data_IF_883170889494
#
_entry.id   IF_883170889494
#
_cell.length_a   1.000
_cell.length_b   1.000
_cell.length_c   1.000
_cell.angle_alpha   90.00
_cell.angle_beta   90.00
_cell.angle_gamma   90.00
#
_symmetry.space_group_name_H-M   'P 1'
#
loop_
_entity.id
_entity.type
_entity.pdbx_description
1 polymer ?
#
# COMPACT_ATOMS: atom_id res chain seq x y z
N UNK A 1 -18.80 -36.38 -59.49
CA UNK A 1 -19.09 -35.91 -57.93
C UNK A 1 -18.22 -36.70 -57.27
N UNK A 2 -18.28 -37.72 -57.05
CA UNK A 2 -17.14 -38.38 -55.65
C UNK A 2 -15.88 -37.79 -56.08
N UNK A 3 -15.29 -37.73 -57.12
CA UNK A 3 -13.82 -37.26 -57.41
C UNK A 3 -13.30 -35.77 -56.98
N UNK A 4 -14.81 -34.58 -56.95
CA UNK A 4 -14.47 -33.55 -56.50
C UNK A 4 -14.52 -33.62 -55.21
N UNK A 5 -15.33 -34.22 -54.55
CA UNK A 5 -15.53 -34.03 -53.16
C UNK A 5 -14.09 -34.63 -52.40
N UNK A 6 -13.85 -35.49 -53.37
CA UNK A 6 -12.28 -36.48 -52.68
C UNK A 6 -10.90 -35.04 -52.61
N UNK A 7 -11.17 -34.50 -53.95
CA UNK A 7 -10.07 -33.29 -54.37
C UNK A 7 -10.17 -31.93 -53.36
N UNK A 8 -11.23 -31.75 -52.60
CA UNK A 8 -11.47 -30.24 -51.72
C UNK A 8 -11.46 -31.35 -50.82
N UNK A 9 -10.76 -32.02 -50.24
CA UNK A 9 -11.02 -32.73 -48.99
C UNK A 9 -8.86 -32.96 -48.40
N UNK A 10 -8.48 -32.81 -49.92
CA UNK A 10 -6.76 -32.73 -49.64
C UNK A 10 -6.26 -31.69 -50.31
N UNK A 11 -7.16 -30.97 -50.71
CA UNK A 11 -6.29 -29.81 -50.97
C UNK A 11 -6.72 -27.68 -50.47
N UNK A 12 -6.33 -27.79 -49.25
CA UNK A 12 -6.74 -26.37 -48.44
C UNK A 12 -6.99 -25.61 -49.01
N UNK A 13 -6.10 -25.19 -50.07
CA UNK A 13 -6.51 -23.92 -50.60
C UNK A 13 -7.71 -24.08 -52.10
N UNK A 14 -8.06 -25.14 -51.88
CA UNK A 14 -9.51 -24.75 -53.02
C UNK A 14 -10.71 -24.41 -52.10
N UNK A 15 -10.55 -24.73 -50.59
CA UNK A 15 -11.33 -24.32 -49.88
C UNK A 15 -11.81 -23.17 -49.92
N UNK A 16 -10.89 -22.12 -49.75
CA UNK A 16 -11.33 -20.48 -49.34
C UNK A 16 -12.07 -19.82 -50.28
N UNK A 17 -12.50 -20.30 -51.83
CA UNK A 17 -13.50 -19.84 -52.55
C UNK A 17 -14.60 -20.26 -52.58
N UNK A 18 -14.91 -21.13 -51.55
CA UNK A 18 -16.19 -22.04 -51.91
C UNK A 18 -17.47 -21.51 -50.98
N UNK A 19 -17.06 -20.85 -49.53
CA UNK A 19 -18.12 -20.23 -48.15
C UNK A 19 -18.28 -21.74 -47.86
N UNK A 20 -17.84 -23.20 -47.99
CA UNK A 20 -18.32 -24.36 -47.61
C UNK A 20 -17.12 -24.30 -46.37
N UNK A 21 -17.24 -23.90 -45.27
CA UNK A 21 -16.88 -24.59 -43.94
C UNK A 21 -17.39 -26.12 -43.47
N UNK A 22 -16.14 -27.21 -44.04
CA UNK A 22 -16.71 -28.30 -43.56
C UNK A 22 -16.40 -28.60 -42.19
N UNK A 23 -16.73 -27.78 -40.81
CA UNK A 23 -15.71 -28.43 -39.58
C UNK A 23 -16.03 -29.60 -39.03
N UNK A 24 -16.61 -30.70 -39.91
CA UNK A 24 -16.52 -32.08 -38.97
C UNK A 24 -15.26 -32.65 -38.82
N UNK A 25 -13.97 -31.81 -39.04
CA UNK A 25 -13.05 -32.27 -38.27
C UNK A 25 -12.36 -31.51 -37.46
N UNK A 26 -12.52 -30.27 -37.51
CA UNK A 26 -12.24 -29.16 -36.37
C UNK A 26 -12.95 -29.24 -35.05
N UNK A 27 -12.85 -30.97 -34.45
CA UNK A 27 -13.23 -31.00 -32.72
C UNK A 27 -11.50 -30.43 -32.37
N UNK A 28 -12.17 -28.83 -32.06
CA UNK A 28 -11.19 -28.03 -31.02
C UNK A 28 -11.75 -28.46 -29.77
N UNK A 29 -10.88 -29.93 -28.99
CA UNK A 29 -11.06 -30.58 -28.19
C UNK A 29 -11.40 -29.01 -26.71
N UNK A 30 -12.53 -28.54 -26.75
CA UNK A 30 -12.87 -27.84 -25.48
C UNK A 30 -12.55 -28.43 -24.56
N UNK A 31 -11.16 -28.00 -24.46
CA UNK A 31 -10.44 -28.12 -22.88
C UNK A 31 -10.85 -27.02 -22.25
N UNK A 32 -11.53 -27.77 -21.11
CA UNK A 32 -12.46 -26.54 -20.19
C UNK A 32 -11.22 -25.64 -19.70
N UNK A 33 -11.21 -24.36 -20.35
CA UNK A 33 -10.02 -23.58 -20.07
C UNK A 33 -10.38 -23.20 -18.37
N UNK A 34 -9.22 -23.80 -17.85
CA UNK A 34 -8.94 -23.69 -16.30
C UNK A 34 -8.60 -21.55 -16.19
N UNK A 35 -9.37 -21.41 -15.11
CA UNK A 35 -9.26 -20.20 -14.84
C UNK A 35 -8.23 -20.24 -14.00
N UNK A 36 -7.22 -19.89 -14.12
CA UNK A 36 -6.22 -19.68 -13.36
C UNK A 36 -5.33 -18.08 -13.65
N UNK A 37 -4.36 -17.72 -12.19
CA UNK A 37 -4.06 -16.45 -12.03
C UNK A 37 -2.38 -16.65 -12.34
N UNK A 38 -2.17 -18.21 -12.75
CA UNK A 38 -0.83 -18.18 -13.13
C UNK A 38 -0.03 -17.03 -13.72
N UNK A 39 -0.54 -16.52 -14.62
CA UNK A 39 0.40 -15.32 -15.48
C UNK A 39 0.06 -14.46 -14.64
N UNK A 40 -0.26 -14.01 -14.02
CA UNK A 40 -0.22 -12.44 -13.40
C UNK A 40 0.97 -13.01 -11.79
N UNK A 41 0.87 -14.66 -11.46
CA UNK A 41 1.84 -14.72 -10.24
C UNK A 41 3.29 -14.55 -10.92
N UNK A 42 3.74 -15.11 -12.30
CA UNK A 42 4.54 -15.36 -12.75
C UNK A 42 5.17 -14.49 -13.00
N UNK A 43 4.14 -13.34 -13.76
CA UNK A 43 5.00 -11.93 -13.96
C UNK A 43 5.33 -10.59 -12.53
N UNK A 44 4.73 -11.47 -11.55
CA UNK A 44 4.58 -10.09 -9.90
C UNK A 44 5.65 -10.74 -9.18
N UNK A 45 5.66 -12.35 -8.82
CA UNK A 45 6.17 -13.12 -8.00
C UNK A 45 7.88 -12.97 -7.69
N UNK A 46 7.90 -13.09 -9.12
CA UNK A 46 10.18 -13.01 -9.08
C UNK A 46 10.37 -11.77 -8.44
N UNK A 47 9.74 -10.52 -8.29
CA UNK A 47 10.06 -9.34 -7.98
C UNK A 47 9.54 -9.06 -6.45
N UNK A 48 9.29 -10.22 -5.83
CA UNK A 48 8.73 -10.18 -4.35
C UNK A 48 9.65 -10.80 -3.67
N UNK A 49 10.38 -10.30 -2.64
CA UNK A 49 11.91 -10.94 -1.89
C UNK A 49 11.57 -10.92 -0.51
N UNK A 50 12.18 -11.72 0.00
CA UNK A 50 12.19 -11.82 1.44
C UNK A 50 13.01 -10.88 2.16
N UNK A 51 12.52 -10.63 3.27
CA UNK A 51 13.44 -9.61 4.50
C UNK A 51 13.35 -10.12 5.43
N UNK A 52 14.95 -10.41 5.89
CA UNK A 52 15.41 -10.93 6.96
C UNK A 52 16.52 -9.65 8.00
N UNK A 53 15.27 -9.39 9.06
CA UNK A 53 16.03 -7.90 9.90
C UNK A 53 16.74 -8.25 11.22
N UNK A 54 18.00 -8.18 11.14
CA UNK A 54 18.36 -8.72 12.10
C UNK A 54 18.55 -7.68 13.55
N UNK A 55 17.88 -7.80 14.95
CA UNK A 55 18.07 -6.85 15.72
C UNK A 55 19.32 -7.08 16.67
N UNK A 56 19.76 -6.52 17.58
CA UNK A 56 20.32 -7.02 18.97
C UNK A 56 19.18 -6.43 20.13
N UNK A 57 18.96 -7.13 20.87
CA UNK A 57 17.95 -6.87 21.91
C UNK A 57 18.66 -7.18 23.35
N UNK A 58 19.04 -6.09 24.33
CA UNK A 58 19.50 -6.36 25.54
C UNK A 58 18.44 -6.99 26.51
N UNK A 59 18.27 -8.52 26.57
CA UNK A 59 17.43 -8.59 27.66
C UNK A 59 17.83 -9.30 28.57
N UNK A 60 17.44 -8.59 30.50
CA UNK A 60 17.53 -9.25 31.34
C UNK A 60 17.66 -8.04 32.33
N UNK A 61 17.68 -8.02 33.99
CA UNK A 61 17.59 -7.50 34.67
C UNK A 61 18.98 -6.23 34.73
N UNK A 62 18.68 -5.28 35.70
CA UNK A 62 20.04 -4.62 35.90
C UNK A 62 21.57 -4.94 35.84
N UNK A 63 21.42 -5.93 36.40
CA UNK A 63 22.54 -6.76 37.08
C UNK A 63 23.19 -7.81 35.93
N UNK A 64 22.27 -8.50 35.08
CA UNK A 64 22.44 -9.18 34.16
C UNK A 64 22.55 -8.85 32.61
N UNK A 65 22.67 -8.03 31.85
CA UNK A 65 22.30 -8.01 30.69
C UNK A 65 22.85 -8.97 29.58
N UNK A 66 22.02 -9.58 29.01
CA UNK A 66 22.61 -10.54 27.88
C UNK A 66 21.99 -10.08 26.46
N UNK A 67 22.83 -9.94 25.59
CA UNK A 67 22.93 -9.64 24.17
C UNK A 67 22.05 -10.28 23.39
N UNK A 68 20.38 -10.66 23.07
CA UNK A 68 20.05 -11.95 22.20
C UNK A 68 20.24 -11.27 20.98
N UNK A 69 20.29 -11.71 19.83
CA UNK A 69 19.73 -11.55 18.43
C UNK A 69 18.48 -12.05 18.00
N UNK A 70 17.64 -11.27 17.64
CA UNK A 70 16.72 -11.88 16.83
C UNK A 70 16.48 -11.35 15.58
N UNK A 71 15.99 -12.18 14.50
CA UNK A 71 15.38 -12.31 13.25
C UNK A 71 14.14 -12.17 13.48
N UNK A 72 13.50 -10.63 12.59
CA UNK A 72 12.25 -10.44 11.93
C UNK A 72 12.19 -10.46 11.14
N UNK A 73 11.12 -11.54 10.28
CA UNK A 73 10.85 -11.40 8.78
C UNK A 73 9.25 -11.10 8.24
N UNK A 74 10.18 -10.71 7.06
CA UNK A 74 8.70 -9.70 5.92
C UNK A 74 9.20 -10.26 4.72
N UNK A 75 8.64 -9.43 3.49
CA UNK A 75 8.43 -9.32 2.85
C UNK A 75 9.27 -8.05 2.07
N UNK A 76 9.29 -7.72 0.70
CA UNK A 76 9.83 -6.26 0.12
C UNK A 76 9.73 -6.89 -1.44
N UNK A 77 9.15 -5.56 -2.04
CA UNK A 77 8.86 -5.91 -3.58
C UNK A 77 9.71 -5.08 -4.25
N UNK A 78 10.44 -5.39 -5.13
CA UNK A 78 11.43 -4.67 -6.13
C UNK A 78 10.91 -3.49 -6.93
N UNK A 79 11.20 -2.83 -6.70
CA UNK A 79 10.26 -1.04 -7.47
C UNK A 79 11.66 -0.66 -9.20
N UNK A 80 12.42 -1.25 -8.80
CA UNK A 80 13.07 -0.78 -10.00
C UNK A 80 14.68 -1.29 -10.36
N UNK A 81 14.88 -1.56 -11.62
CA UNK A 81 16.00 -2.50 -11.83
C UNK A 81 17.43 -1.91 -11.30
N UNK A 82 17.86 -1.04 -10.66
CA UNK A 82 18.50 -0.09 -9.93
C UNK A 82 18.98 -0.68 -8.60
N UNK A 83 17.73 -1.76 -8.29
CA UNK A 83 17.51 -2.43 -6.88
C UNK A 83 16.90 -1.28 -5.97
N UNK A 84 15.65 -0.16 -5.31
CA UNK A 84 15.15 0.00 -4.69
C UNK A 84 13.60 -0.83 -4.90
N UNK A 85 13.86 -1.17 -3.25
CA UNK A 85 12.60 -2.31 -2.75
C UNK A 85 12.16 -1.03 -1.64
N UNK A 86 10.76 -1.26 -2.00
CA UNK A 86 9.91 -1.00 -1.23
C UNK A 86 9.03 -2.10 0.21
N UNK A 87 9.36 -1.93 1.56
CA UNK A 87 8.71 -2.95 2.10
C UNK A 87 7.95 -1.70 3.38
N UNK A 88 7.14 -3.34 4.26
CA UNK A 88 6.79 -2.18 5.87
C UNK A 88 8.06 -1.60 6.83
N UNK A 89 7.51 -0.32 7.20
CA UNK A 89 8.74 0.41 8.06
C UNK A 89 9.05 -0.69 9.17
N UNK A 90 7.53 -1.49 10.17
CA UNK A 90 8.00 -2.20 11.33
C UNK A 90 8.62 -3.80 10.90
N UNK A 91 8.86 -4.04 9.33
CA UNK A 91 9.73 -5.06 8.87
C UNK A 91 10.70 -4.89 9.45
N UNK A 92 11.75 -3.94 8.89
CA UNK A 92 13.05 -3.42 9.47
C UNK A 92 13.28 -2.71 10.79
N UNK A 93 12.15 -2.25 11.66
CA UNK A 93 12.66 -1.58 13.03
C UNK A 93 13.74 -2.34 13.71
N UNK A 94 13.96 -1.16 14.06
CA UNK A 94 15.38 -1.48 14.81
C UNK A 94 16.59 -2.99 14.65
N UNK A 95 16.22 -2.62 13.09
CA UNK A 95 17.51 -3.82 12.51
C UNK A 95 18.92 -3.05 12.26
N UNK A 96 19.83 -3.74 12.90
CA UNK A 96 21.29 -3.39 12.44
C UNK A 96 22.04 -4.01 11.63
N UNK A 97 21.20 -5.10 10.85
CA UNK A 97 21.33 -5.59 9.61
C UNK A 97 20.34 -5.73 8.66
N UNK A 98 20.07 -5.89 7.57
CA UNK A 98 18.83 -6.19 6.73
C UNK A 98 19.73 -7.15 5.28
N UNK A 99 19.52 -8.46 5.24
CA UNK A 99 19.39 -9.35 4.74
C UNK A 99 18.41 -9.59 3.63
N UNK A 100 18.58 -9.53 2.19
CA UNK A 100 17.45 -9.59 1.29
C UNK A 100 17.73 -10.65 0.29
N UNK A 101 16.62 -12.07 0.22
CA UNK A 101 16.81 -13.09 -0.58
C UNK A 101 15.56 -12.79 -1.22
N UNK A 102 16.78 -13.14 -2.75
CA UNK A 102 15.90 -12.59 -3.84
C UNK A 102 15.24 -14.42 -4.36
N UNK A 103 13.87 -14.27 -5.34
CA UNK A 103 13.57 -15.60 -5.70
C UNK A 103 13.87 -16.91 -6.30
N UNK A 104 15.61 -15.89 -7.00
CA UNK A 104 16.91 -16.64 -7.96
C UNK A 104 17.94 -17.59 -6.82
N UNK A 105 17.31 -17.37 -5.58
CA UNK A 105 18.18 -17.92 -4.41
C UNK A 105 19.55 -17.06 -4.10
N UNK A 106 20.02 -16.12 -4.94
CA UNK A 106 20.85 -15.08 -4.77
C UNK A 106 20.34 -14.15 -3.30
N UNK A 107 21.46 -13.89 -2.46
CA UNK A 107 20.99 -12.84 -0.93
C UNK A 107 21.87 -11.89 -0.68
N UNK A 108 21.32 -10.61 -1.12
CA UNK A 108 21.98 -9.22 -1.24
C UNK A 108 21.67 -8.56 0.09
N UNK A 109 22.49 -7.67 0.87
CA UNK A 109 22.58 -6.63 1.85
C UNK A 109 21.92 -5.87 1.30
N UNK A 110 21.14 -5.28 2.26
CA UNK A 110 20.23 -3.82 1.59
C UNK A 110 20.93 -2.92 2.74
N UNK A 111 20.76 -1.77 1.94
CA UNK A 111 20.80 -0.26 3.00
C UNK A 111 19.32 0.43 3.10
N UNK A 112 19.27 1.04 4.05
CA UNK A 112 18.02 1.75 4.53
C UNK A 112 18.36 3.21 3.57
N UNK A 113 17.34 3.45 2.68
CA UNK A 113 16.96 4.65 1.88
C UNK A 113 16.59 5.49 2.62
N UNK A 114 15.41 5.16 3.35
CA UNK A 114 14.75 6.13 4.45
C UNK A 114 13.34 5.50 4.39
N UNK A 115 12.62 6.03 5.07
CA UNK A 115 11.27 5.65 5.96
C UNK A 115 9.95 6.48 6.02
N UNK A 116 9.02 6.31 6.17
CA UNK A 116 8.01 6.86 6.60
C UNK A 116 6.83 6.62 7.77
N UNK A 117 7.46 6.51 9.34
CA UNK A 117 6.39 6.39 9.71
C UNK A 117 4.53 6.24 10.12
N UNK A 118 4.69 7.42 8.92
CA UNK A 118 2.72 7.43 8.72
C UNK A 118 2.04 6.26 8.29
N UNK A 119 2.70 5.83 7.08
CA UNK A 119 2.40 5.18 6.50
C UNK A 119 3.20 3.69 6.64
N UNK A 120 3.92 3.31 7.39
CA UNK A 120 4.94 2.38 7.73
C UNK A 120 5.44 1.86 5.84
N UNK A 121 5.78 2.77 5.77
CA UNK A 121 6.81 2.49 4.51
C UNK A 121 8.21 2.37 4.57
N UNK A 122 9.36 1.62 4.22
CA UNK A 122 10.46 1.84 3.75
C UNK A 122 11.01 1.54 2.84
N UNK A 123 12.18 2.62 2.17
CA UNK A 123 12.77 2.09 1.04
C UNK A 123 14.11 1.61 1.35
N UNK A 124 14.14 0.22 0.82
CA UNK A 124 15.64 -0.47 0.92
C UNK A 124 15.97 -0.04 -0.51
N UNK A 125 17.76 -0.18 -0.75
CA UNK A 125 18.57 -0.58 -1.86
C UNK A 125 19.48 -1.46 -1.57
N UNK A 126 19.64 -2.24 -2.54
CA UNK A 126 20.07 -3.46 -2.82
C UNK A 126 21.70 -3.22 -4.05
N UNK A 127 22.34 -4.06 -4.46
CA UNK A 127 23.86 -3.51 -5.28
C UNK A 127 23.96 -5.29 -6.09
N UNK A 128 22.64 -5.36 -6.52
CA UNK A 128 22.74 -6.22 -7.59
C UNK A 128 22.10 -6.06 -8.68
N UNK A 129 22.59 -6.91 -9.77
CA UNK A 129 22.45 -6.74 -11.11
C UNK A 129 20.69 -7.93 -11.34
N UNK A 130 20.41 -7.53 -12.73
CA UNK A 130 19.51 -8.48 -13.72
C UNK A 130 18.74 -8.86 -12.12
N UNK A 131 17.79 -7.60 -11.25
CA UNK A 131 16.73 -8.17 -10.90
C UNK A 131 15.24 -7.56 -11.53
N UNK A 132 14.15 -8.72 -11.12
CA UNK A 132 13.42 -9.17 -11.35
C UNK A 132 12.59 -7.50 -11.26
N UNK A 133 11.71 -6.76 -11.53
CA UNK A 133 10.94 -5.31 -11.50
C UNK A 133 9.20 -6.05 -11.25
N UNK A 134 8.72 -5.45 -10.13
CA UNK A 134 7.14 -5.84 -10.45
C UNK A 134 6.58 -4.89 -11.29
N UNK A 135 5.27 -5.51 -12.53
CA UNK A 135 4.60 -5.09 -13.36
C UNK A 135 3.62 -3.81 -12.12
N UNK A 136 4.20 -2.27 -13.00
CA UNK A 136 3.71 -1.43 -12.50
C UNK A 136 2.62 -0.77 -13.61
N UNK A 137 1.60 0.18 -13.11
CA UNK A 137 0.62 0.78 -13.96
C UNK A 137 0.80 2.42 -13.64
N UNK A 138 0.40 2.82 -14.40
CA UNK A 138 0.63 4.97 -14.20
C UNK A 138 -0.61 4.84 -13.30
N UNK A 139 -1.88 4.09 -13.81
CA UNK A 139 -2.84 4.35 -13.19
C UNK A 139 -3.65 3.18 -12.58
N UNK A 140 -4.18 3.03 -11.33
CA UNK A 140 -4.23 1.39 -10.33
C UNK A 140 -6.01 2.10 -10.22
N UNK A 141 -6.90 1.75 -11.11
CA UNK A 141 -8.41 2.01 -10.79
C UNK A 141 -8.65 0.81 -9.89
N UNK A 142 -8.30 0.79 -8.59
CA UNK A 142 -8.73 -0.55 -7.55
C UNK A 142 -10.28 0.03 -6.96
N UNK A 143 -11.36 -1.14 -7.71
CA UNK A 143 -12.08 -1.23 -7.08
C UNK A 143 -13.03 -2.08 -5.97
N UNK A 144 -13.91 -1.92 -5.20
CA UNK A 144 -14.73 -3.31 -4.27
C UNK A 144 -15.05 -3.88 -5.44
N UNK A 145 -15.04 -5.54 -4.78
CA UNK A 145 -15.00 -6.45 -5.70
C UNK A 145 -14.06 -7.15 -6.84
N UNK A 146 -13.09 -6.33 -6.73
CA UNK A 146 -11.81 -6.78 -7.71
C UNK A 146 -11.02 -8.07 -7.34
N UNK A 147 -10.72 -8.59 -7.97
CA UNK A 147 -9.82 -10.24 -7.60
C UNK A 147 -8.44 -9.50 -7.36
N UNK A 148 -7.94 -9.86 -6.31
CA UNK A 148 -6.70 -9.44 -5.77
C UNK A 148 -5.70 -10.89 -5.40
N UNK A 149 -4.45 -10.65 -5.47
CA UNK A 149 -3.42 -11.66 -5.41
C UNK A 149 -1.99 -11.05 -4.34
N UNK A 150 -2.49 -11.53 -2.67
CA UNK A 150 -1.56 -11.13 -2.06
C UNK A 150 0.31 -12.20 -1.80
N UNK A 151 1.29 -11.79 -2.45
CA UNK A 151 2.62 -12.01 -2.28
C UNK A 151 3.50 -11.68 -1.11
N UNK A 152 3.99 -12.70 -0.93
CA UNK A 152 4.75 -12.76 0.57
C UNK A 152 5.56 -14.20 0.71
N UNK A 153 6.10 -13.81 2.04
CA UNK A 153 6.56 -15.16 2.42
C UNK A 153 6.44 -15.19 4.26
N UNK A 154 5.39 -15.89 4.33
CA UNK A 154 5.07 -16.57 5.98
C UNK A 154 5.74 -16.97 6.49
N UNK A 155 5.78 -17.12 7.83
CA UNK A 155 6.94 -17.70 8.59
C UNK A 155 8.03 -18.50 7.68
N UNK A 156 8.60 -17.82 6.95
CA UNK A 156 9.67 -18.36 5.87
C UNK A 156 9.62 -19.63 5.45
N UNK A 157 8.46 -20.10 5.30
CA UNK A 157 7.55 -21.21 5.00
C UNK A 157 8.22 -21.36 2.75
N UNK A 158 8.85 -20.34 2.45
CA UNK A 158 8.94 -19.85 0.90
C UNK A 158 7.89 -18.58 0.28
N UNK A 159 7.92 -18.56 -0.63
CA UNK A 159 6.56 -17.73 -1.14
C UNK A 159 5.30 -18.47 -1.08
N UNK A 160 4.27 -17.57 -0.86
CA UNK A 160 3.21 -17.80 -0.93
C UNK A 160 2.12 -16.72 -1.13
N UNK A 161 1.35 -17.08 -2.08
CA UNK A 161 -0.04 -16.19 -2.66
C UNK A 161 -1.25 -16.84 -1.77
N UNK A 162 -1.85 -15.68 -1.40
CA UNK A 162 -3.39 -15.60 -1.14
C UNK A 162 -4.30 -15.28 -1.85
N UNK A 163 -5.99 -15.29 -2.29
CA UNK A 163 -6.28 -14.80 -2.98
C UNK A 163 -7.62 -13.99 -2.17
N UNK A 164 -7.66 -12.70 -2.85
CA UNK A 164 -9.54 -12.61 -2.15
C UNK A 164 -9.66 -11.35 -3.52
N UNK A 165 -10.49 -10.67 -2.21
CA UNK A 165 -11.23 -9.36 -2.89
C UNK A 165 -11.25 -8.26 -2.47
N UNK A 166 -11.25 -6.98 -3.18
CA UNK A 166 -11.28 -5.91 -2.52
C UNK A 166 -12.42 -5.55 -1.74
N UNK A 167 -12.11 -5.60 -0.29
CA UNK A 167 -13.83 -5.40 0.37
C UNK A 167 -13.87 -3.75 0.38
N UNK A 168 -12.93 -3.03 0.42
CA UNK A 168 -13.04 -1.74 0.96
C UNK A 168 -11.75 -1.33 0.21
N UNK A 169 -11.76 0.30 -0.42
CA UNK A 169 -11.11 1.03 -0.50
C UNK A 169 -11.28 2.36 -0.21
N UNK A 170 -10.31 3.41 0.34
CA UNK A 170 -10.63 4.75 1.41
C UNK A 170 -10.30 4.62 2.26
N UNK A 171 -10.52 5.93 3.55
CA UNK A 171 -10.17 5.54 4.61
C UNK A 171 -10.68 4.79 5.40
N UNK A 172 -10.28 3.60 6.71
CA UNK A 172 -10.45 3.42 7.54
C UNK A 172 -10.60 4.18 9.27
N UNK A 173 -11.08 3.73 10.12
CA UNK A 173 -10.99 4.55 11.42
C UNK A 173 -9.73 4.21 11.62
N UNK A 174 -8.84 3.19 11.11
CA UNK A 174 -7.45 3.06 11.57
C UNK A 174 -6.63 3.80 11.52
N UNK A 175 -6.53 4.92 10.13
CA UNK A 175 -5.90 5.61 9.89
C UNK A 175 -6.19 6.93 9.50
N UNK A 176 -6.35 8.09 10.45
CA UNK A 176 -7.22 9.05 9.92
C UNK A 176 -6.88 9.71 8.36
N UNK A 177 -4.96 9.63 8.27
CA UNK A 177 -3.93 10.77 7.13
C UNK A 177 -4.11 9.90 5.79
N UNK A 178 -4.77 8.38 5.34
CA UNK A 178 -4.63 7.77 4.28
C UNK A 178 -5.56 6.81 3.72
N UNK A 179 -5.34 6.37 2.64
CA UNK A 179 -6.44 5.53 2.16
C UNK A 179 -6.12 4.39 2.14
N UNK A 180 -6.28 3.08 2.44
CA UNK A 180 -6.05 1.73 2.45
C UNK A 180 -6.73 0.83 1.60
N UNK A 181 -6.54 0.17 0.87
CA UNK A 181 -7.38 -0.90 0.22
C UNK A 181 -7.57 -2.37 1.46
N UNK A 182 -8.74 -2.31 1.88
CA UNK A 182 -9.05 -3.50 2.35
C UNK A 182 -9.75 -4.66 1.92
N UNK A 183 -9.07 -5.86 2.13
CA UNK A 183 -9.36 -7.12 1.15
C UNK A 183 -9.28 -8.32 2.45
N UNK A 184 -10.11 -9.03 1.79
CA UNK A 184 -10.38 -10.89 2.64
C UNK A 184 -9.51 -11.74 2.03
N UNK A 185 -8.22 -11.39 1.12
CA UNK A 185 -7.44 -12.04 1.16
C UNK A 185 -6.22 -12.23 2.50
N UNK A 186 -6.06 -13.27 2.45
CA UNK A 186 -5.07 -13.98 4.12
C UNK A 186 -3.76 -13.32 4.14
N UNK A 187 -3.89 -12.62 5.09
CA UNK A 187 -2.02 -11.89 5.30
C UNK A 187 -1.61 -12.48 6.75
N UNK A 188 -0.76 -13.39 6.64
CA UNK A 188 0.03 -13.97 7.63
C UNK A 188 1.57 -13.21 8.06
N UNK A 189 2.13 -13.37 9.28
CA UNK A 189 3.28 -12.94 10.06
C UNK A 189 4.00 -13.55 8.82
N UNK A 190 5.04 -12.44 8.16
CA UNK A 190 6.09 -12.24 6.84
C UNK A 190 5.64 -11.63 5.97
N UNK A 191 4.10 -11.68 5.32
CA UNK A 191 3.65 -10.83 4.23
C UNK A 191 3.54 -9.86 4.10
N UNK A 192 3.92 -9.23 5.33
CA UNK A 192 3.95 -7.32 5.59
C UNK A 192 5.34 -6.45 4.37
N UNK A 193 5.10 -5.80 3.77
CA UNK A 193 6.12 -5.42 3.03
C UNK A 193 5.92 -6.16 1.65
N UNK A 194 5.46 -7.09 1.36
CA UNK A 194 4.97 -7.95 0.01
C UNK A 194 3.86 -7.04 -0.87
N UNK A 195 3.79 -8.26 -2.47
CA UNK A 195 2.89 -7.44 -3.11
C UNK A 195 1.40 -7.81 -2.99
N UNK A 196 0.81 -6.79 -2.99
CA UNK A 196 -0.86 -6.77 -3.44
C UNK A 196 -0.95 -6.55 -4.96
N UNK A 197 -1.34 -7.71 -5.78
CA UNK A 197 -1.51 -7.48 -6.85
C UNK A 197 -2.73 -7.88 -7.43
N UNK A 198 -2.96 -6.86 -8.69
CA UNK A 198 -4.45 -7.21 -9.85
C UNK A 198 -4.50 -8.91 -10.21
N UNK A 199 -5.86 -9.19 -10.91
CA UNK A 199 -5.48 -10.71 -11.72
C UNK A 199 -4.85 -10.36 -12.87
N UNK A 200 -3.88 -9.24 -13.26
CA UNK A 200 -3.15 -9.24 -14.47
C UNK A 200 -1.98 -9.66 -13.79
N UNK A 201 -1.48 -9.09 -12.74
CA UNK A 201 -0.02 -9.42 -12.04
C UNK A 201 0.37 -7.39 -12.28
N UNK A 202 -0.32 -7.08 -12.14
CA UNK A 202 -0.19 -5.35 -11.69
C UNK A 202 0.10 -5.08 -10.06
N UNK A 203 1.21 -4.65 -10.09
CA UNK A 203 1.37 -4.06 -8.58
C UNK A 203 0.02 -2.68 -8.50
N UNK A 204 -0.80 -3.23 -7.25
CA UNK A 204 -1.67 -2.05 -6.77
C UNK A 204 -1.87 -2.03 -4.97
N UNK A 205 -0.94 -2.72 -4.45
CA UNK A 205 -0.59 -2.56 -2.87
C UNK A 205 0.45 -2.65 -2.57
N UNK A 206 0.88 -2.25 -1.52
CA UNK A 206 1.86 -3.11 -0.35
C UNK A 206 1.18 -3.73 0.64
N UNK A 207 1.29 -4.96 0.80
CA UNK A 207 0.61 -5.74 2.49
C UNK A 207 1.55 -5.23 3.34
N UNK A 208 0.56 -4.76 4.33
CA UNK A 208 0.86 -3.92 5.45
C UNK A 208 0.45 -5.09 6.48
N UNK A 209 -0.96 -5.07 7.36
CA UNK A 209 -1.17 -5.65 8.70
C UNK A 209 -2.13 -6.72 8.41
N UNK A 210 -2.82 -7.32 8.91
CA UNK A 210 -4.15 -8.24 9.73
C UNK A 210 -4.83 -7.16 10.31
N UNK A 211 -5.95 -7.01 10.21
CA UNK A 211 -6.98 -6.31 11.44
C UNK A 211 -6.62 -7.10 12.93
N UNK A 212 -6.36 -6.35 14.05
CA UNK A 212 -6.49 -7.00 15.32
C UNK A 212 -7.32 -6.64 16.18
N UNK A 213 -7.87 -7.55 16.66
CA UNK A 213 -8.87 -6.47 18.19
C UNK A 213 -8.70 -7.28 19.68
N UNK A 214 -9.14 -7.07 20.35
CA UNK A 214 -8.84 -7.32 21.90
C UNK A 214 -9.93 -8.61 22.32
N UNK A 215 -9.74 -9.75 22.56
CA UNK A 215 -10.91 -10.62 22.66
C UNK A 215 -11.26 -10.23 24.34
N UNK A 216 -12.42 -10.93 24.90
CA UNK A 216 -13.38 -10.41 26.63
C UNK A 216 -12.37 -10.50 27.14
N UNK A 217 -10.97 -11.01 26.78
CA UNK A 217 -9.57 -10.82 27.77
C UNK A 217 -8.83 -10.38 27.93
N UNK A 218 -8.64 -8.80 26.50
CA UNK A 218 -7.57 -8.40 26.79
C UNK A 218 -6.68 -8.80 25.87
N UNK A 219 -6.61 -9.55 25.33
CA UNK A 219 -5.80 -10.33 24.27
C UNK A 219 -6.03 -9.97 23.11
N UNK A 220 -4.68 -9.55 22.06
CA UNK A 220 -4.65 -9.32 21.24
C UNK A 220 -5.14 -10.63 20.24
N UNK A 221 -5.80 -10.39 19.17
CA UNK A 221 -6.47 -11.85 18.14
C UNK A 221 -6.75 -11.12 17.06
N UNK A 222 -6.27 -11.86 16.46
CA UNK A 222 -6.19 -11.14 14.34
C UNK A 222 -7.65 -11.56 14.02
N UNK A 223 -8.40 -11.01 13.09
CA UNK A 223 -9.53 -11.18 12.48
C UNK A 223 -9.78 -11.76 10.95
N UNK A 224 -10.07 -12.71 11.31
CA UNK A 224 -10.08 -13.15 9.87
C UNK A 224 -11.21 -12.91 8.86
N UNK A 225 -10.27 -12.36 7.50
CA UNK A 225 -11.04 -11.95 6.27
C UNK A 225 -11.31 -10.39 6.76
N UNK A 226 -9.91 -9.85 7.46
CA UNK A 226 -10.29 -8.31 7.09
C UNK A 226 -8.70 -8.04 6.88
N UNK A 227 -7.63 -7.85 6.06
CA UNK A 227 -6.24 -7.44 5.79
C UNK A 227 -6.16 -6.16 4.84
N UNK A 228 -5.45 -5.69 5.13
CA UNK A 228 -4.60 -4.16 4.64
C UNK A 228 -3.70 -3.98 3.78
N UNK A 229 -4.10 -3.25 2.42
CA UNK A 229 -2.46 -3.06 1.80
C UNK A 229 -2.71 -1.05 1.80
N UNK A 230 -1.14 -0.65 1.62
CA UNK A 230 -1.23 0.89 1.11
C UNK A 230 -1.23 0.63 -0.06
N UNK A 231 -2.04 1.74 -0.99
CA UNK A 231 -2.30 1.83 -2.17
C UNK A 231 -1.25 1.98 -3.13
N UNK A 232 -1.11 1.39 -4.17
CA UNK A 232 0.62 1.66 -4.80
C UNK A 232 0.97 2.80 -5.19
N UNK A 233 -0.21 4.03 -5.52
CA UNK A 233 -0.18 5.64 -5.95
C UNK A 233 0.54 6.24 -4.62
N UNK A 234 0.09 5.88 -3.18
CA UNK A 234 0.60 6.40 -2.36
C UNK A 234 2.40 5.70 -1.64
N UNK A 235 1.99 4.42 -2.04
CA UNK A 235 3.24 3.83 -1.84
C UNK A 235 4.62 4.49 -2.81
N UNK A 236 3.98 4.34 -3.98
CA UNK A 236 5.21 5.03 -4.67
C UNK A 236 5.17 6.38 -4.96
N UNK A 237 4.31 7.22 -4.53
CA UNK A 237 4.83 8.69 -4.12
C UNK A 237 5.87 8.53 -2.93
N UNK A 238 5.50 8.01 -1.75
CA UNK A 238 6.75 8.12 -0.49
C UNK A 238 7.70 7.40 -1.05
N UNK A 239 7.63 6.66 -1.64
CA UNK A 239 9.22 6.07 -2.10
C UNK A 239 10.08 6.67 -2.96
N UNK A 240 9.48 7.81 -4.11
CA UNK A 240 10.13 8.89 -4.46
C UNK A 240 10.75 9.55 -4.14
N UNK A 241 10.16 10.19 -3.39
CA UNK A 241 9.80 11.65 -2.43
C UNK A 241 11.37 10.99 -0.97
N UNK A 242 11.32 9.92 -0.74
CA UNK A 242 12.18 8.70 0.07
C UNK A 242 13.70 9.13 -0.59
N UNK A 243 13.65 8.37 -2.14
CA UNK A 243 14.68 8.57 -2.69
C UNK A 243 15.22 9.77 -2.83
N UNK A 244 14.20 11.04 -3.17
CA UNK A 244 15.16 12.37 -3.79
C UNK A 244 15.62 13.09 -1.98
N UNK A 245 14.49 12.84 -1.06
CA UNK A 245 15.04 13.34 -0.06
C UNK A 245 15.23 13.02 0.97
N UNK A 246 15.54 11.34 1.53
CA UNK A 246 15.62 10.48 2.16
C UNK A 246 14.60 10.30 3.15
N UNK A 247 13.62 11.25 3.16
CA UNK A 247 12.18 11.42 4.42
C UNK A 247 11.07 11.53 3.44
N UNK A 248 10.44 11.37 3.91
CA UNK A 248 9.03 12.21 3.48
C UNK A 248 8.20 13.52 4.47
N UNK A 249 8.41 14.32 3.43
CA UNK A 249 7.68 15.56 4.58
C UNK A 249 6.57 16.05 4.17
N UNK A 250 5.58 16.65 5.68
CA UNK A 250 4.31 16.63 5.79
C UNK A 250 4.10 17.29 6.79
N UNK A 251 3.46 18.90 6.58
CA UNK A 251 2.47 19.32 6.63
C UNK A 251 1.17 19.34 8.02
N UNK A 252 1.30 19.57 8.95
CA UNK A 252 0.33 19.10 9.90
C UNK A 252 -0.46 20.63 10.57
N UNK A 253 -1.21 20.67 10.92
CA UNK A 253 -2.10 22.10 11.69
C UNK A 253 -2.38 21.41 13.07
N UNK A 254 -2.77 19.96 13.48
CA UNK A 254 -2.64 19.56 14.45
C UNK A 254 -4.63 19.67 15.24
N UNK A 255 -5.12 19.80 14.53
CA UNK A 255 -6.53 19.16 15.06
C UNK A 255 -7.12 18.24 14.34
N UNK A 256 -8.62 17.98 14.93
CA UNK A 256 -8.97 16.83 14.87
C UNK A 256 -10.65 17.15 14.44
N UNK A 257 -11.20 17.02 13.35
CA UNK A 257 -12.74 17.35 12.64
C UNK A 257 -13.21 16.53 12.43
N UNK A 258 -14.81 16.63 12.34
CA UNK A 258 -16.35 15.81 11.66
C UNK A 258 -16.75 16.89 10.53
N UNK A 259 -16.98 15.93 9.76
CA UNK A 259 -18.04 16.91 8.50
C UNK A 259 -19.36 17.22 8.71
N UNK A 260 -19.69 18.32 8.80
CA UNK A 260 -21.20 18.83 9.15
C UNK A 260 -22.42 18.54 8.05
N UNK A 261 -23.42 17.87 8.03
CA UNK A 261 -24.14 17.83 6.80
C UNK A 261 -25.10 18.94 7.54
N UNK A 262 -25.59 19.37 6.44
CA UNK A 262 -25.47 21.09 6.07
C UNK A 262 -25.76 21.59 7.76
N UNK A 263 -24.82 22.69 7.78
CA UNK A 263 -24.38 23.49 7.01
C UNK A 263 -22.84 23.19 6.83
N UNK A 264 -22.35 23.33 5.23
CA UNK A 264 -20.97 22.65 5.21
C UNK A 264 -19.89 23.06 6.00
N UNK A 265 -18.82 22.57 6.09
CA UNK A 265 -17.67 22.84 6.67
C UNK A 265 -17.11 21.75 7.94
N UNK A 266 -16.36 22.09 8.11
CA UNK A 266 -15.77 21.01 9.48
C UNK A 266 -15.79 21.41 10.82
N UNK A 267 -16.79 20.98 11.42
CA UNK A 267 -16.07 21.10 12.96
C UNK A 267 -15.62 20.33 14.05
N UNK A 268 -14.80 21.36 14.37
CA UNK A 268 -13.07 21.16 15.22
C UNK A 268 -13.83 20.57 16.28
N UNK A 269 -13.52 18.73 16.72
CA UNK A 269 -13.57 18.55 17.56
C UNK A 269 -12.12 17.89 18.82
N UNK A 270 -11.64 19.00 18.37
CA UNK A 270 -10.39 18.98 19.04
C UNK A 270 -9.18 19.46 18.80
N UNK A 271 -7.92 20.29 19.46
CA UNK A 271 -6.75 20.99 18.98
C UNK A 271 -6.22 20.30 20.17
N UNK A 272 -4.94 19.94 19.39
CA UNK A 272 -3.53 19.53 20.07
C UNK A 272 -3.02 20.48 21.17
N UNK A 273 -2.78 20.51 22.18
CA UNK A 273 -1.51 21.37 22.85
C UNK A 273 -0.41 21.69 22.39
N UNK A 274 0.09 22.56 21.96
CA UNK A 274 1.23 23.07 21.46
C UNK A 274 1.62 23.05 19.80
N UNK A 275 0.29 22.64 19.25
CA UNK A 275 -0.17 22.80 17.90
C UNK A 275 0.03 24.02 17.23
N UNK A 276 0.24 23.76 15.63
CA UNK A 276 0.01 25.02 14.98
C UNK A 276 -1.52 25.64 15.20
N UNK A 277 -2.38 24.72 14.77
CA UNK A 277 -4.14 25.42 15.14
C UNK A 277 -4.15 26.14 16.35
N UNK A 278 -3.52 25.41 17.67
CA UNK A 278 -3.12 26.21 19.39
C UNK A 278 -3.26 27.62 19.22
N UNK A 279 -2.14 27.48 18.15
CA UNK A 279 -0.94 28.82 18.33
C UNK A 279 -1.90 29.54 17.71
N UNK A 280 -2.17 29.58 16.37
CA UNK A 280 -3.28 30.10 15.51
C UNK A 280 -4.65 30.81 15.98
N UNK A 281 -4.94 29.99 17.36
CA UNK A 281 -6.01 30.61 17.69
C UNK A 281 -7.29 29.61 17.46
N UNK A 282 -7.00 28.55 17.26
CA UNK A 282 -8.26 27.47 16.64
C UNK A 282 -8.91 27.25 18.14
N UNK A 283 -10.12 26.51 17.97
CA UNK A 283 -10.45 26.34 19.40
C UNK A 283 -11.64 25.26 18.97
N UNK A 284 -12.06 24.34 20.05
CA UNK A 284 -12.97 23.12 19.95
C UNK A 284 -14.63 24.00 19.71
N UNK A 285 -15.15 23.49 18.63
CA UNK A 285 -16.50 23.65 18.58
C UNK A 285 -16.28 24.77 17.34
N UNK A 286 -15.07 25.34 16.95
CA UNK A 286 -15.36 26.26 15.47
C UNK A 286 -15.73 25.50 14.39
N UNK A 287 -16.09 25.73 13.16
CA UNK A 287 -16.31 25.35 11.91
C UNK A 287 -15.62 25.79 11.33
N UNK A 288 -14.66 25.09 10.25
CA UNK A 288 -13.50 25.33 9.49
C UNK A 288 -14.43 25.87 7.97
N UNK A 289 -14.54 26.78 7.43
CA UNK A 289 -15.36 27.14 6.36
C UNK A 289 -14.32 27.16 5.46
N UNK A 290 -13.31 27.68 5.16
CA UNK A 290 -12.24 27.34 4.15
C UNK A 290 -10.83 27.72 4.74
N UNK A 291 -10.21 27.31 3.63
CA UNK A 291 -8.30 27.26 3.76
C UNK A 291 -8.01 27.94 2.57
N UNK A 292 -7.24 29.05 2.59
CA UNK A 292 -6.91 29.88 1.38
C UNK A 292 -8.16 30.41 0.52
N UNK A 293 -9.02 30.25 1.04
CA UNK A 293 -10.70 30.89 -0.11
C UNK A 293 -11.12 29.71 -0.49
N UNK A 294 -10.38 28.38 -0.10
CA UNK A 294 -10.85 27.09 -0.53
C UNK A 294 -12.25 26.34 0.47
N UNK A 295 -13.29 26.08 -0.06
CA UNK A 295 -14.24 25.36 0.60
C UNK A 295 -13.54 24.13 1.36
N UNK A 296 -13.79 23.78 2.95
CA UNK A 296 -13.79 22.77 3.74
C UNK A 296 -14.92 22.01 3.59
N UNK A 297 -15.71 21.67 2.85
CA UNK A 297 -16.59 20.62 3.13
C UNK A 297 -15.99 19.06 2.86
N UNK A 298 -15.11 18.94 3.01
CA UNK A 298 -14.95 17.43 3.23
C UNK A 298 -13.41 17.31 3.83
N UNK A 299 -13.48 16.68 4.59
CA UNK A 299 -12.39 16.33 6.00
C UNK A 299 -10.84 15.36 5.14
N UNK A 300 -11.45 14.54 4.66
CA UNK A 300 -10.55 14.28 3.67
C UNK A 300 -9.58 15.22 2.89
N UNK A 301 -10.04 15.31 1.93
CA UNK A 301 -9.78 16.58 0.90
C UNK A 301 -8.69 17.66 1.77
N UNK A 302 -9.16 18.07 2.81
CA UNK A 302 -8.92 19.45 3.86
C UNK A 302 -7.63 18.72 4.29
N UNK A 303 -7.40 17.23 4.89
CA UNK A 303 -6.40 17.23 6.12
C UNK A 303 -4.93 16.59 4.39
N UNK A 304 -5.59 15.98 3.32
CA UNK A 304 -5.06 15.94 2.36
C UNK A 304 -4.23 17.28 2.04
N UNK A 305 -4.63 18.20 1.75
CA UNK A 305 -4.22 19.46 1.42
C UNK A 305 -3.35 20.41 2.48
N UNK A 306 -3.82 19.86 3.76
CA UNK A 306 -2.67 20.33 4.85
C UNK A 306 -1.40 19.17 4.95
N UNK A 307 -1.60 17.96 4.76
CA UNK A 307 -0.56 17.23 4.82
C UNK A 307 0.87 17.50 3.29
N UNK A 308 -0.36 17.95 2.12
CA UNK A 308 0.87 18.42 1.32
C UNK A 308 1.33 19.75 0.79
N UNK A 309 0.98 20.38 2.25
CA UNK A 309 1.61 21.82 2.30
C UNK A 309 2.82 21.63 3.02
N UNK A 310 3.97 22.48 2.01
CA UNK A 310 5.12 22.48 2.55
C UNK A 310 5.52 22.70 4.60
N UNK A 311 5.94 22.49 5.43
CA UNK A 311 5.99 23.51 6.46
C UNK A 311 6.64 24.23 6.68
N UNK A 312 6.08 25.76 7.28
CA UNK A 312 6.63 26.95 7.34
C UNK A 312 5.63 27.44 6.46
N UNK A 313 4.81 27.41 5.64
CA UNK A 313 3.72 28.12 4.76
C UNK A 313 2.73 28.44 6.09
N UNK A 314 2.31 29.67 5.95
CA UNK A 314 1.12 30.72 6.56
C UNK A 314 -0.07 29.90 5.59
N UNK A 315 -1.11 29.69 6.45
CA UNK A 315 -2.15 29.37 5.70
C UNK A 315 -3.62 30.35 6.49
N UNK A 316 -4.13 30.82 5.78
CA UNK A 316 -5.20 31.52 6.08
C UNK A 316 -6.83 30.92 6.22
N UNK A 317 -6.98 30.10 7.24
CA UNK A 317 -8.09 29.59 7.88
C UNK A 317 -9.47 30.63 7.94
N UNK A 318 -10.62 30.54 7.11
CA UNK A 318 -12.07 30.98 7.49
C UNK A 318 -12.54 30.20 8.37
N UNK A 319 -13.34 30.65 9.76
CA UNK A 319 -14.22 29.88 10.49
C UNK A 319 -14.91 30.57 11.01
N UNK A 320 -16.33 29.82 11.47
CA UNK A 320 -17.33 30.50 12.04
C UNK A 320 -17.45 30.09 13.57
N UNK A 321 -17.11 31.06 14.48
CA UNK A 321 -17.00 30.21 16.38
C UNK A 321 -18.09 31.71 16.39
N UNK A 322 -19.01 30.69 17.33
CA UNK A 322 -20.26 31.41 17.67
C UNK A 322 -21.25 32.08 17.23
N UNK A 323 -21.13 31.99 15.52
CA UNK A 323 -21.93 32.50 14.77
C UNK A 323 -20.93 33.68 13.96
N UNK A 324 -19.42 33.91 14.43
CA UNK A 324 -19.00 35.28 14.05
C UNK A 324 -17.89 34.57 13.07
N UNK A 325 -17.97 35.37 11.88
CA UNK A 325 -16.89 34.79 10.80
C UNK A 325 -15.47 35.24 11.60
N UNK A 326 -14.64 34.73 11.27
CA UNK A 326 -13.03 34.99 12.49
C UNK A 326 -12.00 34.29 10.72
N UNK A 327 -10.89 35.26 10.65
CA UNK A 327 -9.64 34.59 10.06
C UNK A 327 -8.80 34.28 11.02
N UNK A 328 -7.74 33.23 11.15
CA UNK A 328 -6.94 32.75 11.57
C UNK A 328 -5.65 32.91 10.40
N UNK A 329 -4.66 33.11 11.13
CA UNK A 329 -3.49 32.50 10.00
C UNK A 329 -2.45 31.69 11.26
N UNK A 330 -2.47 30.51 10.50
CA UNK A 330 -1.77 29.56 11.22
C UNK A 330 -0.54 28.98 10.56
N UNK A 331 0.73 28.88 10.60
CA UNK A 331 1.87 28.34 10.40
C UNK A 331 1.29 26.54 10.39
N UNK A 332 1.92 26.12 9.02
CA UNK A 332 2.12 24.78 9.01
C UNK A 332 3.23 24.29 9.86
N UNK A 333 3.50 23.23 10.67
CA UNK A 333 4.21 22.44 11.44
C UNK A 333 4.99 21.40 10.04
N UNK A 334 5.99 20.88 10.13
CA UNK A 334 6.27 19.85 10.23
C UNK A 334 5.70 18.30 10.82
N UNK A 335 5.03 17.59 10.90
CA UNK A 335 4.90 16.21 11.29
C UNK A 335 5.62 15.41 11.84
N UNK A 336 6.22 15.76 12.80
CA UNK A 336 7.45 14.42 13.59
C UNK A 336 6.84 12.91 13.99
N UNK A 337 7.28 12.51 13.18
CA UNK A 337 6.84 10.94 13.29
C UNK A 337 7.36 10.15 14.87
N UNK A 338 7.38 11.23 15.63
CA UNK A 338 7.64 11.16 17.34
C UNK A 338 6.29 11.11 18.15
N UNK A 339 5.19 11.43 17.83
CA UNK A 339 3.75 11.50 18.12
C UNK A 339 2.95 10.47 18.63
#
# INVERSE_FOLDING_TARGET
MLVSAIILLFVPDLRQGSGISLSLFNQQKNVPQKLSFNHAVNAAAPAVVNIYSQSTENVGSFTRRRAVERISLGSGVIMTENGYILTCLHVIANANSILVGLQDGRRAEAQIVGYDPYTDLAVLKVSEDNLSVIPQLSDTDTRVGDLVLAIGNPYDLGQTITQGVVSRVGRNGLANYFDFIQMDAVLNEGNSGGALIDSNGHLIGINNANFKTLDSRRRVKDVDGVSFAIPYELAKKVMDEIIANGKVTRGILGFVGAELVPPTGILVTGVAKGSPAEKGGMLVEDILLSINGQATDNVKKTLDFITETIPGTELSLEINRKNALLKLKVVVAELDGTN
#
